data_IF_044994943184
#
_entry.id   IF_044994943184
#
_cell.length_a   1.000
_cell.length_b   1.000
_cell.length_c   1.000
_cell.angle_alpha   90.00
_cell.angle_beta   90.00
_cell.angle_gamma   90.00
#
_symmetry.space_group_name_H-M   'P 1'
#
loop_
_entity.id
_entity.type
_entity.pdbx_description
1 polymer ?
#
# COMPACT_ATOMS: atom_id res chain seq x y z
N UNK A 1 -4.07 16.76 2.01
CA UNK A 1 -3.87 15.23 0.90
C UNK A 1 -4.74 14.94 0.77
N UNK A 2 -5.42 13.68 1.66
CA UNK A 2 -6.23 12.93 1.34
C UNK A 2 -7.55 13.02 2.61
N UNK A 3 -8.72 12.85 2.83
CA UNK A 3 -9.48 13.02 3.92
C UNK A 3 -10.60 12.26 3.36
N UNK A 4 -10.79 11.24 4.64
CA UNK A 4 -12.21 10.08 4.46
C UNK A 4 -12.87 10.43 5.12
N UNK A 5 -14.47 10.74 4.70
CA UNK A 5 -15.18 11.01 5.99
C UNK A 5 -16.64 10.33 6.27
N UNK A 6 -16.70 9.57 7.27
CA UNK A 6 -17.92 8.98 7.75
C UNK A 6 -18.06 7.70 6.01
N UNK A 7 -17.27 7.01 5.41
CA UNK A 7 -17.04 6.59 4.41
C UNK A 7 -17.77 5.14 4.66
N UNK A 8 -19.15 4.77 4.11
CA UNK A 8 -19.93 3.95 4.73
C UNK A 8 -20.04 3.12 2.95
N UNK A 9 -19.59 1.59 2.82
CA UNK A 9 -19.88 0.90 1.50
C UNK A 9 -20.53 -0.30 2.17
N UNK A 10 -21.76 -0.65 1.03
CA UNK A 10 -22.40 -2.21 1.03
C UNK A 10 -22.55 -2.86 -0.53
N UNK A 11 -21.83 -4.27 -0.29
CA UNK A 11 -22.16 -5.23 -1.01
C UNK A 11 -23.68 -6.39 -0.76
N UNK A 12 -24.38 -5.76 -1.44
CA UNK A 12 -25.60 -6.62 -1.16
C UNK A 12 -26.08 -5.93 0.35
N UNK A 13 -26.54 -7.26 0.96
CA UNK A 13 -26.84 -7.39 2.07
C UNK A 13 -25.56 -6.92 3.34
N UNK A 14 -24.49 -7.07 2.97
CA UNK A 14 -23.04 -7.23 3.54
C UNK A 14 -22.28 -5.71 3.72
N UNK A 15 -22.30 -4.89 4.90
CA UNK A 15 -21.69 -3.95 5.29
C UNK A 15 -20.27 -3.99 5.34
N UNK A 16 -19.44 -3.19 4.07
CA UNK A 16 -18.19 -3.94 3.70
C UNK A 16 -17.38 -2.46 4.28
N UNK A 17 -17.74 -1.36 4.56
CA UNK A 17 -17.65 -0.35 5.23
C UNK A 17 -18.20 0.31 6.11
N UNK A 18 -18.30 0.80 7.32
CA UNK A 18 -19.61 0.66 8.72
C UNK A 18 -19.32 2.53 8.83
N UNK A 19 -18.45 2.95 8.47
CA UNK A 19 -18.56 4.66 8.33
C UNK A 19 -16.68 4.49 8.84
N UNK A 20 -15.96 4.74 7.90
CA UNK A 20 -14.76 4.60 7.87
C UNK A 20 -14.25 6.52 7.86
N UNK A 21 -13.75 6.73 8.62
CA UNK A 21 -12.68 7.86 8.92
C UNK A 21 -11.36 7.72 8.58
N UNK A 22 -10.60 8.59 7.84
CA UNK A 22 -9.58 8.84 7.83
C UNK A 22 -8.66 9.78 6.72
N UNK A 23 -7.40 9.79 7.40
CA UNK A 23 -6.28 11.21 6.74
C UNK A 23 -5.07 10.17 6.61
N UNK A 24 -4.50 11.35 5.34
CA UNK A 24 -3.29 11.11 4.95
C UNK A 24 -2.68 12.32 4.94
N UNK A 25 -1.55 12.83 5.48
CA UNK A 25 -0.99 14.04 4.84
C UNK A 25 0.02 14.05 3.80
N UNK A 26 0.36 14.74 3.12
CA UNK A 26 1.43 14.70 2.18
C UNK A 26 2.52 14.68 2.87
N UNK A 27 3.74 13.68 2.40
CA UNK A 27 4.42 13.33 2.78
C UNK A 27 4.64 12.24 3.85
N UNK A 28 3.26 11.51 3.97
CA UNK A 28 3.01 10.91 5.08
C UNK A 28 2.97 9.52 4.64
N UNK A 29 3.53 8.36 5.31
CA UNK A 29 3.67 6.52 4.80
C UNK A 29 2.28 6.14 5.47
N UNK A 30 1.00 6.15 5.49
CA UNK A 30 0.04 5.55 6.38
C UNK A 30 -0.33 4.50 6.29
N UNK A 31 -0.32 3.17 6.84
CA UNK A 31 -0.41 1.35 6.85
C UNK A 31 -1.44 1.32 6.92
N UNK A 32 -2.24 0.60 6.17
CA UNK A 32 -3.73 0.08 6.31
C UNK A 32 -3.89 -1.48 6.72
N UNK A 33 -3.11 -1.99 8.18
CA UNK A 33 -3.32 -2.91 8.49
C UNK A 33 -5.11 -3.81 8.91
N UNK A 34 -4.94 -5.18 9.23
CA UNK A 34 -6.27 -5.66 9.16
C UNK A 34 -6.11 -7.34 9.43
N UNK A 35 -7.33 -8.13 9.54
CA UNK A 35 -7.48 -9.41 8.78
C UNK A 35 -7.74 -9.04 6.92
N UNK A 36 -7.81 -10.39 6.72
CA UNK A 36 -8.71 -10.72 5.40
C UNK A 36 -10.11 -10.41 5.50
N UNK A 37 -10.61 -9.75 4.71
CA UNK A 37 -11.90 -9.08 4.70
C UNK A 37 -12.44 -8.26 5.86
N UNK A 38 -11.46 -7.31 6.21
CA UNK A 38 -11.70 -6.44 7.09
C UNK A 38 -12.09 -4.74 6.35
N UNK A 39 -11.93 -5.67 5.03
CA UNK A 39 -12.40 -3.72 4.35
C UNK A 39 -11.12 -3.10 3.29
N UNK A 40 -10.08 -3.34 3.91
CA UNK A 40 -8.73 -2.48 3.51
C UNK A 40 -8.96 -2.34 1.85
N UNK A 41 -9.06 -3.61 0.53
CA UNK A 41 -9.25 -3.25 -0.24
C UNK A 41 -10.27 -2.16 -0.82
N UNK A 42 -11.55 -2.43 -0.04
CA UNK A 42 -12.66 -1.75 -0.23
C UNK A 42 -12.55 -0.49 0.30
N UNK A 43 -11.89 0.18 1.09
CA UNK A 43 -11.39 1.30 1.47
C UNK A 43 -10.61 2.30 0.30
N UNK A 44 -9.71 1.28 -0.14
CA UNK A 44 -8.96 1.58 -1.36
C UNK A 44 -9.84 1.78 -2.82
N UNK A 45 -10.36 1.08 -3.00
CA UNK A 45 -11.52 1.41 -4.11
C UNK A 45 -12.67 2.57 -3.86
N UNK A 46 -13.06 2.76 -2.51
CA UNK A 46 -13.76 3.87 -1.97
C UNK A 46 -13.16 4.60 -2.82
N UNK A 47 -11.87 5.23 -2.14
CA UNK A 47 -10.96 6.54 -2.61
C UNK A 47 -11.07 6.77 -4.02
N UNK A 48 -11.09 5.73 -5.23
CA UNK A 48 -10.57 5.89 -6.48
C UNK A 48 -12.30 5.44 -7.66
N UNK A 49 -13.29 5.72 -6.56
CA UNK A 49 -14.81 5.49 -7.11
C UNK A 49 -14.95 4.16 -7.98
N UNK A 50 -13.66 3.32 -7.55
CA UNK A 50 -14.23 1.70 -7.76
C UNK A 50 -15.27 0.84 -6.99
N UNK A 51 -15.93 1.42 -6.32
CA UNK A 51 -17.30 1.18 -5.64
C UNK A 51 -17.94 1.88 -5.42
N UNK A 52 -19.69 1.99 -5.62
CA UNK A 52 -20.15 3.22 -4.62
C UNK A 52 -20.52 3.44 -2.90
N UNK A 53 -20.23 4.73 -2.65
CA UNK A 53 -20.22 5.05 -1.52
C UNK A 53 -21.88 4.96 -1.28
N UNK A 54 -22.07 4.33 0.66
CA UNK A 54 -23.49 4.39 0.50
C UNK A 54 -23.49 5.74 1.00
N UNK A 55 -22.97 6.36 1.94
CA UNK A 55 -22.83 7.65 2.71
C UNK A 55 -20.88 7.75 3.04
N UNK A 56 -21.15 8.79 3.71
CA UNK A 56 -19.91 9.89 3.86
C UNK A 56 -19.18 10.24 2.43
N UNK A 57 -17.91 10.95 2.33
CA UNK A 57 -17.34 11.35 1.45
C UNK A 57 -15.95 11.34 1.77
N UNK A 58 -15.19 11.39 0.31
CA UNK A 58 -13.88 11.50 -0.10
C UNK A 58 -12.99 12.16 -0.68
N UNK A 59 -12.44 12.95 0.02
CA UNK A 59 -11.80 14.59 -0.27
C UNK A 59 -10.27 14.19 -0.87
N UNK A 60 -9.86 14.86 -1.85
CA UNK A 60 -8.42 14.93 -2.24
C UNK A 60 -8.22 16.25 -2.48
N UNK A 61 -7.09 16.83 -2.14
CA UNK A 61 -6.42 18.39 -1.56
C UNK A 61 -7.92 18.95 -1.81
N UNK A 62 -8.85 18.68 -0.52
CA UNK A 62 -10.18 19.21 -0.41
C UNK A 62 -11.17 19.52 -1.17
N UNK A 63 -10.72 18.82 -2.68
CA UNK A 63 -12.02 18.25 -3.78
C UNK A 63 -12.56 17.21 -3.60
N UNK A 64 -14.03 17.04 -3.69
CA UNK A 64 -14.67 15.88 -3.36
C UNK A 64 -14.00 14.90 -4.43
N UNK A 65 -13.65 13.84 -4.46
CA UNK A 65 -13.44 12.79 -5.46
C UNK A 65 -14.28 12.62 -6.32
N UNK A 66 -15.82 12.62 -5.96
CA UNK A 66 -17.09 11.99 -6.49
C UNK A 66 -16.97 13.26 -7.80
N UNK A 67 -16.97 14.22 -7.46
CA UNK A 67 -16.74 15.35 -8.54
C UNK A 67 -15.88 15.81 -9.40
N UNK A 68 -14.18 14.90 -9.51
CA UNK A 68 -13.20 14.83 -10.52
C UNK A 68 -14.01 14.07 -12.10
N UNK A 69 -12.95 14.65 -12.67
CA UNK A 69 -13.67 13.36 -14.49
C UNK A 69 -12.26 12.41 -13.56
N UNK A 70 -12.37 11.39 -14.31
CA UNK A 70 -11.66 9.66 -14.06
C UNK A 70 -10.22 10.47 -14.37
N UNK A 71 -9.64 11.44 -15.72
CA UNK A 71 -8.47 11.94 -16.09
C UNK A 71 -7.97 12.79 -15.14
N UNK A 72 -8.74 13.29 -13.94
CA UNK A 72 -8.07 14.58 -13.35
C UNK A 72 -7.94 13.82 -11.74
N UNK A 73 -8.77 12.65 -11.39
CA UNK A 73 -8.24 11.47 -10.47
C UNK A 73 -7.14 11.11 -10.95
N UNK A 74 -7.14 10.45 -11.38
CA UNK A 74 -5.54 9.91 -12.13
C UNK A 74 -4.62 10.74 -12.64
N UNK A 75 -5.13 12.21 -12.52
CA UNK A 75 -3.60 12.99 -12.14
C UNK A 75 -3.21 13.18 -10.54
N UNK A 76 -4.38 12.95 -10.18
CA UNK A 76 -4.26 13.53 -8.73
C UNK A 76 -4.03 11.68 -7.50
N UNK A 77 -4.03 10.44 -8.00
CA UNK A 77 -3.93 9.16 -7.42
C UNK A 77 -3.34 8.05 -8.66
N UNK A 78 -2.36 7.64 -8.11
CA UNK A 78 -1.63 6.39 -8.56
C UNK A 78 -2.22 5.00 -7.66
N UNK A 79 -2.62 4.18 -8.45
CA UNK A 79 -3.37 2.58 -7.60
C UNK A 79 -1.94 1.50 -8.33
N UNK A 80 -1.61 0.76 -6.90
CA UNK A 80 -0.93 -0.88 -7.13
C UNK A 80 -2.07 -1.58 -6.81
N UNK A 81 -3.15 -2.15 -7.30
CA UNK A 81 -3.81 -3.56 -7.36
C UNK A 81 -3.47 -4.37 -6.79
N UNK A 82 -4.00 -5.14 -5.66
CA UNK A 82 -3.09 -6.61 -5.19
C UNK A 82 -2.66 -7.36 -6.60
N UNK A 83 -3.82 -7.73 -7.04
CA UNK A 83 -3.81 -8.65 -8.62
C UNK A 83 -3.76 -7.93 -9.78
N UNK A 84 -2.65 -7.21 -10.35
CA UNK A 84 -2.50 -6.51 -11.43
C UNK A 84 -3.13 -7.26 -12.75
N UNK A 85 -3.86 -7.34 -13.57
CA UNK A 85 -3.57 -8.02 -15.01
C UNK A 85 -3.23 -7.16 -15.79
N UNK A 86 -1.44 -7.23 -16.60
CA UNK A 86 -1.39 -6.82 -17.56
C UNK A 86 -1.81 -6.77 -19.39
N UNK A 87 -1.35 -6.58 -19.85
CA UNK A 87 -1.73 -6.55 -21.45
C UNK A 87 -0.81 -7.42 -21.73
N UNK A 88 -1.14 -8.66 -22.67
CA UNK A 88 -0.23 -9.83 -22.70
C UNK A 88 0.54 -9.23 -24.41
N UNK A 89 1.77 -9.57 -24.38
CA UNK A 89 2.15 -9.06 -25.75
C UNK A 89 2.73 -7.59 -25.58
N UNK A 90 2.93 -6.98 -24.72
CA UNK A 90 3.41 -5.53 -24.73
C UNK A 90 4.90 -5.70 -23.77
N UNK A 91 6.10 -4.90 -24.31
CA UNK A 91 7.07 -4.66 -23.68
C UNK A 91 6.80 -3.85 -21.94
N UNK A 92 7.26 -4.34 -21.31
CA UNK A 92 7.53 -3.64 -19.79
C UNK A 92 7.11 -2.10 -19.95
N UNK A 93 8.28 -1.50 -20.86
CA UNK A 93 8.59 -0.19 -20.82
C UNK A 93 7.02 0.24 -21.90
N UNK A 94 6.60 -0.20 -22.47
CA UNK A 94 5.41 0.03 -22.96
C UNK A 94 4.38 -0.31 -22.06
N UNK A 95 3.97 -0.88 -21.57
CA UNK A 95 3.24 -1.01 -19.64
C UNK A 95 3.16 0.31 -19.04
N UNK A 96 4.81 1.08 -18.45
CA UNK A 96 4.80 1.40 -17.55
C UNK A 96 4.70 3.17 -18.44
N UNK A 97 5.07 2.91 -19.55
CA UNK A 97 4.50 4.47 -20.38
C UNK A 97 2.91 5.01 -20.08
N UNK A 98 2.25 3.67 -20.37
CA UNK A 98 0.36 3.72 -20.57
C UNK A 98 0.49 4.61 -18.75
N UNK A 99 1.40 4.88 -17.59
CA UNK A 99 0.96 5.37 -16.62
C UNK A 99 1.10 7.17 -16.88
N UNK A 100 1.64 7.20 -17.88
CA UNK A 100 1.33 8.97 -18.60
C UNK A 100 0.17 9.42 -19.24
N UNK A 101 -1.12 8.27 -19.07
CA UNK A 101 -1.82 8.43 -20.34
C UNK A 101 -3.22 9.72 -19.88
N UNK A 102 -2.90 10.07 -18.26
CA UNK A 102 -3.64 11.19 -17.73
C UNK A 102 -3.11 12.73 -18.32
N UNK A 103 -1.99 12.62 -19.13
CA UNK A 103 -1.42 13.55 -19.43
C UNK A 103 -1.54 13.91 -21.05
N UNK A 104 -1.59 13.07 -21.91
CA UNK A 104 -1.73 12.79 -22.89
C UNK A 104 -3.15 14.08 -23.18
N UNK A 105 -3.44 14.30 -24.27
CA UNK A 105 -4.76 14.99 -24.83
C UNK A 105 -5.15 13.70 -25.64
N UNK A 106 -6.60 14.12 -26.36
CA UNK A 106 -7.17 12.67 -27.35
C UNK A 106 -5.91 12.84 -28.53
N UNK A 107 -5.77 11.98 -28.81
CA UNK A 107 -5.40 11.57 -30.15
C UNK A 107 -3.55 11.80 -29.93
N UNK A 108 -3.15 12.61 -28.71
CA UNK A 108 -1.75 12.33 -28.27
C UNK A 108 -0.91 11.16 -28.69
N UNK A 109 0.43 11.19 -28.95
CA UNK A 109 1.03 9.73 -28.24
C UNK A 109 1.96 10.43 -27.42
N UNK A 110 2.47 8.74 -26.27
CA UNK A 110 3.56 9.18 -25.72
C UNK A 110 4.77 9.81 -26.58
N UNK A 111 5.23 10.77 -25.60
CA UNK A 111 6.85 11.72 -26.34
C UNK A 111 7.84 11.10 -25.85
N UNK A 112 9.08 11.37 -26.14
CA UNK A 112 10.45 11.37 -25.32
C UNK A 112 10.30 11.68 -23.93
N UNK A 113 9.99 12.55 -23.75
CA UNK A 113 9.66 12.84 -22.38
C UNK A 113 8.64 11.75 -21.27
N UNK A 114 7.89 11.29 -21.74
CA UNK A 114 7.26 10.32 -21.25
C UNK A 114 8.18 9.10 -21.01
N UNK A 115 8.72 8.76 -21.79
CA UNK A 115 9.43 7.52 -22.08
C UNK A 115 10.36 7.71 -21.01
N UNK A 116 10.94 8.84 -20.74
CA UNK A 116 12.21 8.87 -19.81
C UNK A 116 11.81 8.89 -18.46
N UNK A 117 10.34 9.24 -18.13
CA UNK A 117 9.68 8.98 -16.91
C UNK A 117 9.25 7.59 -16.34
N UNK A 118 9.11 6.76 -17.51
CA UNK A 118 8.94 5.59 -17.55
C UNK A 118 10.17 4.80 -17.09
N UNK A 119 11.36 4.82 -17.99
CA UNK A 119 12.81 4.80 -17.86
C UNK A 119 13.15 4.84 -16.29
N UNK A 120 12.83 6.08 -15.90
CA UNK A 120 13.29 6.77 -14.37
C UNK A 120 12.37 5.89 -13.21
N UNK A 121 11.21 5.31 -13.33
CA UNK A 121 10.26 4.46 -12.98
C UNK A 121 10.61 2.85 -12.45
N UNK A 122 11.07 2.45 -13.88
CA UNK A 122 12.08 1.67 -14.06
C UNK A 122 13.58 1.11 -13.15
N UNK A 123 14.15 2.30 -13.30
CA UNK A 123 15.32 2.47 -12.43
C UNK A 123 15.53 2.77 -10.89
N UNK A 124 14.34 3.46 -10.50
CA UNK A 124 13.98 3.28 -9.09
C UNK A 124 13.46 2.20 -8.40
N UNK A 125 13.31 0.98 -9.22
CA UNK A 125 12.68 -0.40 -8.75
C UNK A 125 14.22 -1.35 -9.21
N UNK A 126 15.48 -0.90 -9.39
CA UNK A 126 15.84 -1.57 -10.00
C UNK A 126 15.78 -2.49 -11.11
N UNK A 127 14.85 -2.31 -11.85
CA UNK A 127 13.86 -2.77 -13.12
C UNK A 127 14.20 -2.67 -14.15
N UNK A 128 15.31 -1.83 -14.67
CA UNK A 128 15.64 -1.24 -15.46
C UNK A 128 15.70 -2.30 -17.07
N UNK A 129 16.23 -4.04 -16.54
CA UNK A 129 17.26 -4.38 -17.46
C UNK A 129 15.37 -5.28 -18.20
N UNK A 130 14.37 -5.01 -17.32
CA UNK A 130 13.15 -5.63 -17.56
C UNK A 130 12.66 -4.88 -18.61
N UNK A 131 12.96 -3.52 -19.25
CA UNK A 131 12.17 -2.08 -19.91
C UNK A 131 11.64 -3.11 -21.60
N UNK A 132 12.52 -4.14 -22.02
CA UNK A 132 12.54 -4.61 -22.95
C UNK A 132 12.43 -6.01 -23.38
N UNK A 133 11.72 -6.70 -21.93
CA UNK A 133 11.18 -7.79 -21.79
C UNK A 133 9.60 -7.88 -21.93
N UNK A 134 8.89 -9.06 -22.77
CA UNK A 134 7.30 -8.82 -23.12
C UNK A 134 7.11 -9.09 -21.13
N UNK A 135 5.86 -8.73 -21.22
CA UNK A 135 4.99 -8.99 -19.98
C UNK A 135 4.48 -10.34 -19.34
N UNK A 136 4.61 -11.29 -20.43
CA UNK A 136 4.07 -12.58 -20.40
C UNK A 136 5.33 -13.39 -19.66
N UNK A 137 6.46 -12.75 -20.52
CA UNK A 137 7.82 -13.37 -19.74
C UNK A 137 8.03 -13.19 -18.44
N UNK A 138 7.58 -12.15 -17.77
CA UNK A 138 8.25 -11.69 -16.55
C UNK A 138 7.00 -13.06 -15.13
N UNK A 139 8.43 -13.33 -14.49
CA UNK A 139 8.05 -13.62 -13.16
C UNK A 139 6.92 -12.78 -12.21
N UNK A 140 6.62 -13.36 -11.03
CA UNK A 140 5.27 -12.68 -10.46
C UNK A 140 6.02 -11.47 -10.00
N UNK A 141 7.00 -11.46 -9.41
CA UNK A 141 7.87 -10.53 -8.83
C UNK A 141 8.44 -9.19 -9.69
N UNK A 142 8.31 -9.49 -10.90
CA UNK A 142 9.42 -8.82 -12.00
C UNK A 142 7.89 -7.80 -12.55
N UNK A 143 6.52 -8.58 -12.47
CA UNK A 143 5.06 -8.27 -12.97
C UNK A 143 5.01 -6.75 -11.31
N UNK A 144 4.79 -7.24 -10.53
CA UNK A 144 4.62 -6.37 -9.69
C UNK A 144 6.09 -5.25 -10.03
N UNK A 145 7.05 -5.29 -10.35
CA UNK A 145 7.87 -4.11 -10.41
C UNK A 145 7.70 -3.13 -11.29
N UNK A 146 6.71 -3.93 -12.43
CA UNK A 146 6.18 -2.90 -13.83
C UNK A 146 4.73 -2.31 -13.10
N UNK A 147 4.26 -3.26 -12.58
CA UNK A 147 3.00 -2.11 -12.24
C UNK A 147 3.28 -1.20 -11.01
N UNK A 148 4.20 -1.03 -10.00
CA UNK A 148 4.50 -0.21 -9.54
C UNK A 148 5.63 0.82 -10.10
N UNK A 149 6.38 0.75 -11.22
CA UNK A 149 6.83 1.38 -12.17
C UNK A 149 5.83 2.61 -12.72
N UNK A 150 4.66 1.42 -13.23
CA UNK A 150 3.11 2.22 -14.10
C UNK A 150 2.86 3.78 -13.01
N UNK A 151 2.94 2.89 -12.06
CA UNK A 151 2.13 3.74 -10.98
C UNK A 151 3.06 5.22 -10.50
N UNK A 152 4.17 4.96 -10.49
CA UNK A 152 5.43 5.89 -10.20
C UNK A 152 5.38 6.46 -11.60
N UNK A 153 5.44 6.46 -12.42
CA UNK A 153 5.59 7.10 -13.93
C UNK A 153 4.38 7.93 -14.34
N UNK A 154 2.94 7.65 -13.19
CA UNK A 154 2.33 8.75 -13.23
C UNK A 154 2.49 10.08 -12.55
N UNK A 155 3.31 10.00 -11.18
CA UNK A 155 3.89 11.14 -11.41
C UNK A 155 2.91 12.08 -10.18
N UNK A 156 2.14 11.18 -9.49
CA UNK A 156 0.76 11.40 -8.59
C UNK A 156 1.22 11.90 -6.95
N UNK A 157 0.43 13.05 -6.76
CA UNK A 157 0.68 13.26 -5.03
C UNK A 157 0.57 12.41 -3.99
N UNK A 158 -0.21 11.46 -4.49
CA UNK A 158 -1.34 10.55 -4.17
C UNK A 158 -0.75 9.02 -4.56
N UNK A 159 -0.31 7.64 -3.91
CA UNK A 159 0.16 6.55 -3.99
C UNK A 159 -0.54 5.73 -3.09
N UNK A 160 -1.78 4.79 -3.83
CA UNK A 160 -2.37 4.36 -3.03
C UNK A 160 -1.91 2.34 -3.52
N UNK A 161 -1.47 1.64 -2.18
CA UNK A 161 -1.25 0.51 -2.78
C UNK A 161 -1.66 -0.07 -1.96
N UNK A 162 -2.40 -1.82 -2.38
CA UNK A 162 -2.91 -2.73 -2.42
C UNK A 162 -2.47 -4.12 -2.26
N UNK A 163 -1.40 -4.57 -1.08
CA UNK A 163 -0.42 -5.90 -0.68
C UNK A 163 0.92 -5.53 -1.68
N UNK A 164 1.49 -4.25 -2.04
CA UNK A 164 2.62 -4.15 -2.44
C UNK A 164 3.50 -5.29 -2.39
N UNK A 165 3.97 -5.51 -1.94
CA UNK A 165 5.03 -6.78 -1.31
C UNK A 165 4.20 -7.95 -0.99
N UNK A 166 3.66 -8.44 -1.39
CA UNK A 166 2.93 -9.80 -1.14
C UNK A 166 3.49 -10.66 -2.65
N UNK A 167 4.03 -11.90 -1.87
CA UNK A 167 4.93 -12.48 -2.77
C UNK A 167 6.04 -12.04 -3.01
N UNK A 168 7.00 -11.39 -2.44
CA UNK A 168 8.09 -10.78 -2.79
C UNK A 168 8.93 -11.15 -1.59
N UNK A 169 10.58 -11.61 -1.89
CA UNK A 169 11.42 -12.10 -0.32
C UNK A 169 11.44 -10.43 -0.08
N UNK A 170 12.23 -10.93 0.82
CA UNK A 170 13.12 -9.64 1.64
C UNK A 170 13.59 -8.89 1.30
N UNK A 171 14.55 -8.88 0.35
CA UNK A 171 15.28 -8.05 -0.29
C UNK A 171 14.19 -7.01 -1.09
N UNK A 172 13.43 -7.19 -2.18
CA UNK A 172 12.69 -6.74 -2.54
C UNK A 172 11.47 -5.92 -1.88
N UNK A 173 10.78 -6.41 -0.66
CA UNK A 173 10.20 -5.52 -0.07
C UNK A 173 10.88 -4.69 0.51
N UNK A 174 12.24 -4.85 1.41
CA UNK A 174 12.86 -3.43 2.08
C UNK A 174 12.97 -2.58 0.75
N UNK A 175 13.07 -3.31 -0.47
CA UNK A 175 13.63 -2.11 -1.73
C UNK A 175 12.52 -1.51 -1.78
N UNK A 176 11.21 -1.99 -1.50
CA UNK A 176 9.75 -0.77 -1.67
C UNK A 176 9.59 -0.25 -0.67
N UNK A 177 9.92 -0.79 -0.03
CA UNK A 177 9.83 -0.01 1.60
C UNK A 177 10.51 1.29 1.36
N UNK A 178 11.60 0.89 0.84
CA UNK A 178 12.34 2.60 1.40
C UNK A 178 12.38 3.38 0.10
N UNK A 179 11.52 2.94 -0.61
CA UNK A 179 11.46 4.05 -2.20
C UNK A 179 10.17 4.18 -1.61
N UNK A 180 8.83 3.98 -0.74
CA UNK A 180 7.83 4.82 -0.69
C UNK A 180 8.64 5.84 0.82
N UNK A 181 9.07 4.75 1.41
CA UNK A 181 9.58 6.57 2.20
C UNK A 181 10.38 7.60 2.05
N UNK A 182 11.28 6.77 0.45
CA UNK A 182 12.10 8.26 0.06
C UNK A 182 10.89 8.98 -0.71
N UNK A 183 10.17 8.64 -1.50
CA UNK A 183 8.92 9.46 -2.40
C UNK A 183 8.14 10.24 -1.13
N UNK A 184 7.53 9.80 0.02
CA UNK A 184 7.11 10.20 0.69
C UNK A 184 8.04 11.56 1.35
N UNK A 185 9.31 11.27 1.98
CA UNK A 185 10.36 12.20 2.49
C UNK A 185 10.79 13.62 1.51
N UNK A 186 11.30 13.10 0.48
CA UNK A 186 11.81 13.70 -0.21
C UNK A 186 10.73 14.56 -1.32
N UNK A 187 10.08 13.83 -1.79
CA UNK A 187 8.66 14.17 -3.07
C UNK A 187 7.61 14.77 -2.18
N UNK A 188 7.47 14.44 -0.83
CA UNK A 188 5.88 15.14 -0.44
C UNK A 188 5.02 13.89 -0.61
N UNK A 189 5.08 13.09 -1.56
CA UNK A 189 4.33 12.14 -2.06
C UNK A 189 3.49 11.41 -0.65
N UNK A 190 1.56 11.67 -0.98
CA UNK A 190 1.33 10.95 0.12
C UNK A 190 1.50 9.45 0.04
N UNK A 191 0.94 8.27 0.79
CA UNK A 191 1.32 7.47 0.44
C UNK A 191 0.22 6.60 1.77
N UNK A 192 -0.65 5.49 1.03
CA UNK A 192 -1.73 4.76 1.95
C UNK A 192 -1.65 3.09 1.01
N UNK A 193 -1.04 2.36 2.21
CA UNK A 193 -0.71 0.60 1.67
C UNK A 193 -1.26 0.09 2.71
N UNK A 194 -2.19 -0.90 2.29
CA UNK A 194 -2.79 -2.11 2.91
C UNK A 194 -1.69 -2.95 2.69
N UNK A 195 -1.05 -3.74 4.20
CA UNK A 195 -0.31 -4.13 4.29
C UNK A 195 -0.45 -5.51 5.19
N UNK A 196 0.12 -6.67 4.56
CA UNK A 196 -0.17 -7.73 5.64
C UNK A 196 0.70 -8.29 6.70
N UNK A 197 1.88 -8.18 6.97
CA UNK A 197 3.10 -7.96 7.33
C UNK A 197 3.06 -7.05 8.69
N UNK A 198 2.67 -7.22 9.38
CA UNK A 198 2.52 -6.18 10.61
C UNK A 198 3.84 -5.50 11.18
N UNK A 199 5.03 -6.53 11.32
CA UNK A 199 6.14 -5.85 11.45
C UNK A 199 7.09 -5.08 9.89
N UNK A 200 6.91 -5.49 8.83
CA UNK A 200 7.10 -4.45 7.86
C UNK A 200 6.31 -2.83 8.13
N UNK A 201 4.82 -3.29 8.27
CA UNK A 201 4.26 -2.07 8.57
C UNK A 201 4.52 -1.01 9.91
N UNK A 202 5.04 -1.62 10.99
CA UNK A 202 5.62 -1.28 12.13
C UNK A 202 6.78 -0.25 11.36
N UNK A 203 8.09 -1.39 10.51
CA UNK A 203 8.90 -0.52 10.63
C UNK A 203 9.40 0.66 9.80
N UNK A 204 8.09 0.84 8.64
CA UNK A 204 7.76 1.08 7.49
C UNK A 204 7.29 2.62 7.41
N UNK A 205 6.29 2.28 8.32
CA UNK A 205 4.91 3.59 8.02
C UNK A 205 5.09 4.78 9.00
N UNK A 206 4.60 5.71 9.14
CA UNK A 206 4.81 6.93 10.16
C UNK A 206 3.01 6.57 11.23
N UNK A 207 2.48 6.17 10.68
CA UNK A 207 0.78 6.18 11.40
C UNK A 207 0.30 4.65 11.01
N UNK A 208 -0.22 3.58 11.86
CA UNK A 208 -1.33 2.78 11.02
C UNK A 208 -2.65 2.93 11.66
N UNK A 209 -3.37 2.66 10.54
CA UNK A 209 -4.47 2.30 10.71
C UNK A 209 -4.88 0.72 10.67
N UNK A 210 -5.70 0.38 11.80
CA UNK A 210 -5.94 -1.14 11.96
C UNK A 210 -7.58 -1.31 11.96
N UNK A 211 -8.17 -1.84 10.64
CA UNK A 211 -9.41 -2.33 10.16
C UNK A 211 -9.70 -3.77 10.07
N UNK A 212 -10.64 -3.71 10.85
CA UNK A 212 -11.32 -5.08 11.44
C UNK A 212 -13.20 -4.96 11.16
N UNK A 213 -13.84 -5.75 10.11
CA UNK A 213 -15.23 -5.95 10.10
C UNK A 213 -15.58 -4.29 9.59
N UNK A 214 -14.88 -3.86 8.73
CA UNK A 214 -15.40 -2.47 8.34
C UNK A 214 -15.45 -1.32 8.52
N UNK A 215 -14.81 -1.32 10.08
CA UNK A 215 -14.66 -0.31 11.38
C UNK A 215 -12.79 -0.24 11.62
N UNK A 216 -12.36 1.18 12.10
CA UNK A 216 -11.27 1.60 12.64
C UNK A 216 -11.77 0.85 13.78
N UNK A 217 -9.89 0.15 14.67
CA UNK A 217 -10.42 -0.27 15.98
C UNK A 217 -9.15 0.37 16.68
N UNK A 218 -8.24 0.87 15.43
CA UNK A 218 -7.35 1.69 16.32
C UNK A 218 -6.29 2.30 15.13
N UNK A 219 -6.13 4.00 15.54
CA UNK A 219 -5.35 4.57 15.02
C UNK A 219 -4.20 4.75 15.69
N UNK A 220 -2.98 5.41 14.99
CA UNK A 220 -2.08 6.15 16.02
C UNK A 220 -0.58 5.66 15.46
N UNK A 221 0.43 5.59 16.01
CA UNK A 221 1.74 5.43 15.82
C UNK A 221 1.64 4.01 15.64
N UNK A 222 2.91 3.04 15.38
CA UNK A 222 2.76 1.86 15.15
C UNK A 222 2.71 0.74 16.50
N UNK A 223 3.39 2.09 17.29
CA UNK A 223 3.65 1.38 18.99
C UNK A 223 1.55 1.38 19.79
N UNK A 224 0.67 2.45 19.40
CA UNK A 224 -0.42 2.88 19.77
C UNK A 224 -1.16 1.77 19.29
N UNK A 225 -0.86 0.97 17.76
CA UNK A 225 -1.91 0.54 16.88
C UNK A 225 -1.97 -0.97 17.40
N UNK A 226 -0.20 -1.34 17.53
CA UNK A 226 0.01 -2.94 17.46
C UNK A 226 0.35 -3.00 18.39
N UNK A 227 -1.14 -3.06 19.55
CA UNK A 227 -1.05 -3.83 20.90
C UNK A 227 -1.62 -5.16 20.88
N UNK A 228 -1.01 -5.88 21.66
CA UNK A 228 -1.98 -7.25 21.90
C UNK A 228 -3.17 -7.43 21.65
N UNK A 229 -3.79 -6.33 22.78
CA UNK A 229 -5.70 -6.30 22.77
C UNK A 229 -6.37 -5.70 21.73
N UNK A 230 -5.59 -4.80 20.99
CA UNK A 230 -5.87 -4.27 19.70
C UNK A 230 -6.11 -5.36 18.57
N UNK A 231 -4.64 -6.37 18.60
CA UNK A 231 -4.45 -7.36 17.77
C UNK A 231 -5.36 -8.83 17.47
N UNK A 232 -5.86 -8.78 19.42
CA UNK A 232 -6.84 -10.08 19.36
C UNK A 232 -8.21 -9.38 19.33
N UNK A 233 -8.79 -7.91 19.42
CA UNK A 233 -9.58 -8.13 18.65
C UNK A 233 -9.69 -7.94 17.42
N UNK A 234 -9.29 -7.75 16.63
CA UNK A 234 -9.24 -7.67 15.10
C UNK A 234 -8.80 -8.42 14.27
N UNK A 235 -7.99 -9.45 14.92
CA UNK A 235 -7.51 -10.80 14.63
C UNK A 235 -8.27 -12.06 15.58
N UNK A 236 -8.63 -12.21 16.58
CA UNK A 236 -9.07 -12.98 17.33
C UNK A 236 -8.08 -14.07 17.45
N UNK A 237 -6.90 -13.57 17.63
CA UNK A 237 -5.47 -14.40 18.12
C UNK A 237 -4.64 -13.87 18.86
N UNK A 238 -3.97 -14.77 19.78
CA UNK A 238 -3.18 -13.89 20.57
C UNK A 238 -1.42 -14.17 20.20
N UNK A 239 -1.38 -12.44 20.23
CA UNK A 239 0.42 -12.20 19.83
C UNK A 239 1.18 -11.93 20.73
N UNK A 240 2.79 -11.65 20.49
CA UNK A 240 3.28 -11.32 20.98
C UNK A 240 3.94 -10.35 20.92
N UNK A 241 4.03 -9.21 21.55
CA UNK A 241 4.48 -7.58 20.79
C UNK A 241 5.85 -7.26 21.38
N UNK A 242 6.73 -7.63 20.70
CA UNK A 242 8.49 -7.38 21.37
C UNK A 242 8.56 -6.11 20.77
N UNK A 243 9.74 -5.69 21.75
CA UNK A 243 10.53 -4.81 20.87
C UNK A 243 11.64 -4.98 20.86
N UNK A 244 12.36 -4.75 19.79
CA UNK A 244 13.62 -5.07 19.05
C UNK A 244 14.82 -3.65 19.82
N UNK A 245 15.72 -4.06 20.28
CA UNK A 245 16.70 -3.48 20.84
C UNK A 245 17.38 -2.24 20.01
N UNK A 246 17.53 -1.11 20.48
CA UNK A 246 17.70 0.04 19.54
C UNK A 246 16.31 0.95 18.40
N UNK A 247 15.18 0.06 18.55
CA UNK A 247 13.78 0.23 18.30
C UNK A 247 12.89 0.83 19.29
N UNK A 248 11.85 1.66 19.04
CA UNK A 248 10.82 1.82 19.50
C UNK A 248 9.21 0.96 18.89
N UNK A 249 9.91 0.85 17.60
CA UNK A 249 8.92 -0.08 16.55
C UNK A 249 8.47 -1.47 17.36
N UNK A 250 7.52 -1.89 17.20
CA UNK A 250 6.54 -3.27 17.87
C UNK A 250 7.19 -4.04 16.57
N UNK A 251 7.53 -5.54 17.12
CA UNK A 251 7.50 -6.57 16.26
C UNK A 251 6.26 -7.90 16.61
N UNK A 252 6.09 -7.99 15.90
CA UNK A 252 4.35 -8.88 16.16
C UNK A 252 4.68 -10.89 15.83
N UNK A 253 4.82 -11.44 16.84
CA UNK A 253 4.95 -12.61 16.14
C UNK A 253 3.41 -13.39 17.28
N UNK A 254 3.05 -14.24 15.99
CA UNK A 254 2.32 -15.42 16.69
C UNK A 254 2.54 -16.39 17.95
N UNK A 255 1.65 -16.56 18.99
CA UNK A 255 1.92 -17.13 20.24
C UNK A 255 2.38 -18.76 20.45
N UNK A 256 1.48 -19.31 19.25
CA UNK A 256 0.71 -20.77 19.35
C UNK A 256 2.24 -21.92 19.24
N UNK A 257 3.53 -20.95 18.63
CA UNK A 257 4.52 -21.42 19.12
C UNK A 257 5.29 -21.52 19.47
N UNK A 258 5.27 -20.81 20.72
CA UNK A 258 5.89 -20.37 22.07
C UNK A 258 4.94 -20.85 23.46
N UNK A 259 3.66 -21.33 23.35
CA UNK A 259 2.94 -21.92 24.31
C UNK A 259 3.16 -23.05 25.02
N UNK A 260 4.31 -23.79 23.76
CA UNK A 260 4.57 -25.43 24.64
C UNK A 260 5.64 -25.41 25.11
N UNK A 261 7.02 -24.63 26.09
CA UNK A 261 7.49 -24.53 27.19
C UNK A 261 8.02 -23.12 27.39
N UNK A 262 7.48 -22.32 28.82
CA UNK A 262 7.88 -21.27 28.99
C UNK A 262 9.16 -21.37 29.66
N UNK A 263 9.41 -22.43 30.30
CA UNK A 263 11.30 -22.83 30.38
C UNK A 263 12.34 -22.16 29.34
N UNK A 264 12.15 -22.62 27.72
CA UNK A 264 12.70 -23.03 27.05
C UNK A 264 13.22 -21.55 26.56
N UNK A 265 12.85 -20.46 26.58
CA UNK A 265 13.46 -18.98 26.49
C UNK A 265 14.30 -18.82 27.14
N UNK A 266 15.62 -18.92 27.86
CA UNK A 266 16.42 -18.87 27.62
C UNK A 266 17.15 -17.95 26.91
N UNK A 267 18.47 -16.95 27.78
CA UNK A 267 19.24 -16.20 26.64
C UNK A 267 20.11 -17.19 26.44
N UNK A 268 20.20 -17.59 25.52
CA UNK A 268 20.88 -18.42 24.40
C UNK A 268 21.60 -17.40 24.14
N UNK A 269 23.15 -17.18 23.75
CA UNK A 269 24.27 -16.20 22.98
C UNK A 269 23.97 -16.38 22.01
N UNK A 270 23.54 -15.84 21.05
CA UNK A 270 23.68 -15.30 19.90
C UNK A 270 25.30 -15.32 19.45
N UNK A 271 26.15 -16.33 19.24
CA UNK A 271 27.50 -15.99 18.95
C UNK A 271 27.61 -15.59 17.51
N UNK A 272 28.75 -14.56 17.08
CA UNK A 272 28.96 -13.43 16.12
C UNK A 272 28.85 -14.35 14.76
N UNK A 273 28.52 -13.75 13.92
CA UNK A 273 29.35 -13.49 12.42
C UNK A 273 29.80 -11.79 12.46
#
# INVERSE_FOLDING_TARGET
MLSVRGVRVDYGERTALGGVDLEVAAGEVVGLVGPNGGGKTTLLRAITHGVALRSGQVLIDGEEASRLSARDLARKVAVVPQNPTLPLGFLAREVVVMGRTPYLRFLDQEGPADYRKSDDALNALSAAELAYRRVDELSGGERQNVVLARALAQETPLLLLDEPTANLDIGHQLLIAKLLLRLARDEGVAVLAALHDLTLASLYCDRLVLLAGGSVIAEGTPADVLTRNNLRLAYGADVLVLRAEGTERPLVLPVDVLAADPERVGPGPIAGV
#
